data_IF_120285347207
#
_entry.id   IF_120285347207
#
_cell.length_a   1.000
_cell.length_b   1.000
_cell.length_c   1.000
_cell.angle_alpha   90.00
_cell.angle_beta   90.00
_cell.angle_gamma   90.00
#
_symmetry.space_group_name_H-M   'P 1'
#
loop_
_entity.id
_entity.type
_entity.pdbx_description
1 polymer ?
#
# COMPACT_ATOMS: atom_id res chain seq x y z
N UNK A 1 2.58 -9.16 26.32
CA UNK A 1 3.98 -8.91 25.21
C UNK A 1 2.92 -8.38 23.80
N UNK A 2 3.46 -7.62 23.13
CA UNK A 2 2.93 -6.71 22.69
C UNK A 2 2.50 -7.00 21.36
N UNK A 3 1.80 -6.85 20.49
CA UNK A 3 0.65 -7.10 19.46
C UNK A 3 1.63 -6.84 18.26
N UNK A 4 2.18 -7.96 17.47
CA UNK A 4 2.85 -6.99 15.60
C UNK A 4 1.94 -7.46 15.27
N UNK A 5 1.60 -6.87 14.18
CA UNK A 5 0.95 -6.54 12.65
C UNK A 5 1.66 -6.36 11.63
N UNK A 6 1.39 -7.61 10.48
CA UNK A 6 2.28 -7.37 9.07
C UNK A 6 1.22 -7.31 8.06
N UNK A 7 1.18 -6.84 7.31
CA UNK A 7 0.94 -6.33 6.27
C UNK A 7 2.14 -6.52 4.64
N UNK A 8 1.55 -7.80 4.37
CA UNK A 8 2.01 -7.98 2.96
C UNK A 8 0.88 -7.44 1.76
N UNK A 9 1.30 -6.77 1.34
CA UNK A 9 0.83 -6.40 -0.26
C UNK A 9 1.36 -6.60 -1.86
N UNK A 10 0.89 -7.60 -2.32
CA UNK A 10 1.03 -7.08 -3.53
C UNK A 10 0.18 -6.11 -4.62
N UNK A 11 1.15 -5.59 -5.47
CA UNK A 11 0.66 -5.03 -6.50
C UNK A 11 0.97 -5.42 -8.08
N UNK A 12 -0.30 -6.21 -8.23
CA UNK A 12 -0.20 -6.13 -9.78
C UNK A 12 -0.08 -5.37 -10.94
N UNK A 13 -0.88 -4.85 -11.02
CA UNK A 13 -1.20 -3.76 -12.24
C UNK A 13 -2.45 -2.62 -11.90
N UNK A 14 -2.64 -1.85 -12.45
CA UNK A 14 -3.57 -0.58 -12.30
C UNK A 14 -3.96 -0.65 -14.05
N UNK A 15 -5.67 -1.06 -14.38
CA UNK A 15 -6.21 -1.22 -15.57
C UNK A 15 -7.48 -0.06 -15.60
N UNK A 16 -7.06 0.69 -15.85
CA UNK A 16 -8.58 1.85 -16.59
C UNK A 16 -8.82 1.59 -18.06
N UNK A 17 -9.90 0.64 -18.77
CA UNK A 17 -10.03 0.25 -19.82
C UNK A 17 -10.68 2.02 -20.50
N UNK A 18 -10.15 2.03 -21.66
CA UNK A 18 -11.09 3.29 -22.70
C UNK A 18 -10.80 4.79 -21.94
N UNK A 19 -9.61 4.93 -20.98
CA UNK A 19 -8.98 6.30 -20.16
C UNK A 19 -7.38 6.25 -20.88
N UNK A 20 -7.26 7.42 -21.41
CA UNK A 20 -6.10 8.46 -21.40
C UNK A 20 -5.76 9.01 -20.77
N UNK A 21 -4.16 8.69 -19.91
CA UNK A 21 -3.49 9.96 -19.11
C UNK A 21 -2.60 10.94 -19.89
N UNK A 22 -3.54 11.88 -19.86
CA UNK A 22 -2.81 13.29 -20.65
C UNK A 22 -1.48 13.32 -20.32
N UNK A 23 -1.03 13.56 -19.21
CA UNK A 23 0.57 13.71 -19.14
C UNK A 23 1.07 12.60 -19.29
N UNK A 24 1.98 12.83 -19.62
CA UNK A 24 3.39 11.79 -19.89
C UNK A 24 4.12 11.25 -19.34
N UNK A 25 4.00 12.25 -18.22
CA UNK A 25 5.39 11.77 -17.12
C UNK A 25 5.10 10.09 -16.37
N UNK A 26 5.79 10.11 -16.01
CA UNK A 26 6.41 8.78 -15.20
C UNK A 26 5.04 8.76 -13.69
N UNK A 27 4.71 7.53 -13.29
CA UNK A 27 3.31 7.94 -12.34
C UNK A 27 3.97 6.77 -11.29
N UNK A 28 3.26 6.97 -9.67
CA UNK A 28 4.16 5.74 -9.11
C UNK A 28 2.58 5.66 -8.42
N UNK A 29 2.46 4.63 -6.98
CA UNK A 29 1.43 4.69 -6.22
C UNK A 29 2.37 4.96 -5.16
N UNK A 30 1.56 5.77 -4.06
CA UNK A 30 2.00 5.81 -3.25
C UNK A 30 0.72 5.33 -1.81
N UNK A 31 1.35 4.44 -1.07
CA UNK A 31 0.51 3.28 -0.08
C UNK A 31 0.51 3.71 0.96
N UNK A 32 -0.82 3.93 1.81
CA UNK A 32 -0.65 4.37 3.44
C UNK A 32 -1.40 3.13 4.06
N UNK A 33 -0.39 2.42 5.15
CA UNK A 33 -1.23 1.38 5.66
C UNK A 33 -0.20 1.33 7.11
N UNK A 34 -1.18 0.94 7.96
CA UNK A 34 -0.43 1.29 9.75
C UNK A 34 0.06 2.78 9.85
N UNK A 35 -0.30 3.11 9.00
CA UNK A 35 0.46 4.93 9.55
C UNK A 35 1.52 4.90 9.12
N UNK A 36 2.05 4.33 8.05
CA UNK A 36 3.28 3.81 7.30
C UNK A 36 2.89 4.39 5.53
N UNK A 37 3.50 5.09 4.98
CA UNK A 37 3.58 5.26 3.31
C UNK A 37 4.99 4.85 2.53
N UNK A 38 4.75 4.23 1.66
CA UNK A 38 5.65 3.20 1.06
C UNK A 38 4.61 4.09 -0.46
N UNK A 39 6.30 4.36 -1.51
CA UNK A 39 5.65 4.64 -3.09
C UNK A 39 6.51 3.57 -3.56
N UNK A 40 5.48 2.87 -4.50
CA UNK A 40 6.22 2.51 -5.94
C UNK A 40 7.09 3.11 -6.85
N UNK A 41 8.35 2.29 -7.60
CA UNK A 41 9.01 2.95 -8.88
C UNK A 41 7.78 3.48 -9.59
N UNK A 42 8.52 4.78 -10.01
CA UNK A 42 8.03 5.53 -11.10
C UNK A 42 7.82 4.38 -12.44
N UNK A 43 6.57 4.39 -13.33
CA UNK A 43 6.54 3.73 -14.12
C UNK A 43 5.61 4.77 -15.61
N UNK A 44 5.64 4.52 -16.60
CA UNK A 44 4.98 4.92 -17.65
C UNK A 44 3.36 5.26 -17.57
N UNK A 45 2.82 5.95 -17.60
CA UNK A 45 1.39 6.71 -17.76
C UNK A 45 0.40 5.81 -18.90
N UNK A 46 0.88 4.17 -19.23
CA UNK A 46 0.36 4.03 -20.00
C UNK A 46 -0.92 2.66 -19.19
N UNK A 47 -2.14 2.47 -19.89
CA UNK A 47 -2.29 1.51 -19.33
C UNK A 47 -2.49 -0.01 -20.12
N UNK A 48 -2.46 -1.05 -19.43
CA UNK A 48 -2.47 -1.42 -18.18
C UNK A 48 -0.93 -0.93 -17.25
N UNK A 49 -0.90 -0.26 -16.34
CA UNK A 49 0.61 -0.09 -15.62
C UNK A 49 0.95 -1.31 -14.59
N UNK A 50 1.89 -1.86 -14.97
CA UNK A 50 2.44 -3.37 -14.66
C UNK A 50 3.28 -3.11 -13.16
N UNK A 51 2.66 -3.04 -12.18
CA UNK A 51 3.56 -2.59 -10.91
C UNK A 51 4.82 -3.54 -10.62
N UNK A 52 4.11 -4.87 -10.87
CA UNK A 52 4.75 -6.45 -10.05
C UNK A 52 5.16 -5.66 -8.89
N UNK A 53 4.99 -4.98 -7.54
CA UNK A 53 5.97 -4.78 -6.91
C UNK A 53 5.19 -5.49 -5.49
N UNK A 54 6.28 -5.79 -4.39
CA UNK A 54 5.55 -6.69 -3.29
C UNK A 54 5.97 -5.45 -2.01
N UNK A 55 5.12 -4.80 -1.09
CA UNK A 55 5.32 -4.19 0.30
C UNK A 55 5.13 -4.47 0.97
N UNK A 56 5.45 -4.89 2.44
CA UNK A 56 5.42 -4.88 3.90
C UNK A 56 5.56 -3.53 4.74
N UNK A 57 4.30 -3.42 5.45
CA UNK A 57 4.27 -2.91 6.29
C UNK A 57 4.12 -3.49 7.73
N UNK A 58 4.55 -2.59 8.76
CA UNK A 58 5.01 -3.30 10.04
C UNK A 58 4.47 -2.63 11.16
N UNK A 59 3.41 -3.12 12.15
CA UNK A 59 3.37 -2.06 13.38
C UNK A 59 3.23 -2.77 14.69
N UNK A 60 4.17 -2.49 16.08
CA UNK A 60 4.05 -3.19 16.94
C UNK A 60 3.03 -2.22 18.05
N UNK A 61 1.87 -2.33 18.31
CA UNK A 61 1.23 -1.79 19.11
C UNK A 61 1.01 -2.08 20.58
N UNK A 62 2.33 -1.29 21.18
CA UNK A 62 3.12 -1.34 22.80
C UNK A 62 2.08 -1.50 23.24
N UNK A 63 0.80 -1.13 23.34
CA UNK A 63 -0.14 -0.93 24.72
C UNK A 63 -1.32 -2.38 24.38
N UNK A 64 -1.61 -3.09 23.12
CA UNK A 64 -2.20 -3.80 22.20
C UNK A 64 -2.33 -5.45 23.19
N UNK A 65 -2.44 -5.81 23.88
CA UNK A 65 -2.09 -7.06 24.77
C UNK A 65 -2.96 -8.43 23.72
N UNK A 66 -4.42 -8.09 23.30
CA UNK A 66 -5.31 -8.65 22.86
C UNK A 66 -5.91 -8.22 21.00
N UNK A 67 -6.13 -9.12 20.10
CA UNK A 67 -6.45 -8.47 18.83
C UNK A 67 -7.93 -7.56 18.96
N UNK A 68 -8.60 -7.26 20.29
CA UNK A 68 -9.61 -6.09 20.13
C UNK A 68 -8.99 -5.18 20.43
N UNK A 69 -8.26 -4.81 21.31
CA UNK A 69 -7.04 -3.50 21.46
C UNK A 69 -6.59 -2.50 20.12
N UNK A 70 -5.88 -3.92 19.13
CA UNK A 70 -5.32 -3.30 18.18
C UNK A 70 -6.71 -3.29 16.81
N UNK A 71 -7.66 -3.72 17.24
CA UNK A 71 -8.82 -2.88 16.34
C UNK A 71 -9.48 -1.76 16.63
N UNK A 72 -8.96 -1.28 17.84
CA UNK A 72 -9.19 0.22 18.50
C UNK A 72 -8.78 1.02 18.43
N UNK A 73 -7.32 0.78 18.21
CA UNK A 73 -6.38 1.62 17.67
C UNK A 73 -5.80 1.75 16.70
N UNK A 74 -6.82 1.45 15.51
CA UNK A 74 -7.10 1.42 14.06
C UNK A 74 -8.48 2.25 13.46
N UNK A 75 -9.39 2.41 14.48
CA UNK A 75 -10.47 3.08 14.41
C UNK A 75 -10.14 4.64 14.19
#
# INVERSE_FOLDING_TARGET
>A
MPLKVVVELQIHAVTCPGVFLPDKDDIFLNVSILGQSKETRCLPAVFPILFHEKMRFEKTFQKAVNPATVVELLE
#
